data_IF_569363243465
#
_entry.id   IF_569363243465
#
_cell.length_a   1.000
_cell.length_b   1.000
_cell.length_c   1.000
_cell.angle_alpha   90.00
_cell.angle_beta   90.00
_cell.angle_gamma   90.00
#
_symmetry.space_group_name_H-M   'P 1'
#
loop_
_entity.id
_entity.type
_entity.pdbx_description
1 polymer ?
#
# COMPACT_ATOMS: atom_id res chain seq x y z
N UNK A 1 6.76 -59.14 -28.02
CA UNK A 1 5.68 -59.85 -27.00
C UNK A 1 6.63 -59.85 -25.37
N UNK A 2 5.17 -59.46 -24.47
CA UNK A 2 5.60 -59.35 -23.13
C UNK A 2 5.75 -57.87 -23.12
N UNK A 3 5.21 -57.16 -21.99
CA UNK A 3 3.68 -56.87 -21.38
C UNK A 3 3.61 -55.92 -20.88
N UNK A 4 2.45 -55.31 -21.14
CA UNK A 4 2.04 -53.86 -20.42
C UNK A 4 1.16 -54.29 -19.14
N UNK A 5 2.28 -53.54 -17.77
CA UNK A 5 1.28 -53.27 -16.97
C UNK A 5 0.59 -51.72 -16.70
N UNK A 6 -0.26 -51.93 -16.89
CA UNK A 6 -1.30 -50.96 -16.11
C UNK A 6 -1.56 -50.73 -14.89
N UNK A 7 -0.80 -49.45 -14.42
CA UNK A 7 -1.32 -48.82 -13.25
C UNK A 7 -2.72 -48.20 -12.56
N UNK A 8 -3.49 -49.08 -12.57
CA UNK A 8 -5.24 -48.66 -11.84
C UNK A 8 -4.62 -47.97 -10.40
N UNK A 9 -4.15 -46.99 -10.12
CA UNK A 9 -4.21 -46.25 -8.83
C UNK A 9 -5.39 -45.51 -8.87
N UNK A 10 -6.44 -46.01 -7.94
CA UNK A 10 -7.70 -45.35 -7.43
C UNK A 10 -7.47 -43.77 -6.55
N UNK A 11 -8.50 -42.88 -7.25
CA UNK A 11 -8.49 -41.83 -6.76
C UNK A 11 -9.06 -42.39 -4.94
N UNK A 12 -8.13 -41.75 -4.09
CA UNK A 12 -8.87 -41.82 -2.64
C UNK A 12 -9.22 -40.54 -2.52
N UNK A 13 -10.80 -40.42 -2.62
CA UNK A 13 -11.73 -39.31 -2.27
C UNK A 13 -11.70 -38.93 -0.85
N UNK A 14 -11.02 -37.76 -1.08
CA UNK A 14 -11.03 -37.32 0.34
C UNK A 14 -12.19 -36.50 0.42
N UNK A 15 -12.55 -36.68 1.85
CA UNK A 15 -14.55 -36.38 2.50
C UNK A 15 -14.42 -34.46 1.86
N UNK A 16 -15.46 -34.28 1.35
CA UNK A 16 -15.60 -32.66 0.93
C UNK A 16 -16.07 -32.43 2.46
N UNK A 17 -14.89 -31.15 2.66
CA UNK A 17 -14.77 -30.57 3.76
C UNK A 17 -16.51 -29.72 3.49
N UNK A 18 -17.02 -29.87 4.48
CA UNK A 18 -18.08 -28.33 4.61
C UNK A 18 -18.17 -27.49 4.37
N UNK A 19 -18.34 -27.13 3.14
CA UNK A 19 -18.37 -25.39 2.44
C UNK A 19 -19.26 -24.56 3.70
N UNK A 20 -18.77 -23.48 4.24
CA UNK A 20 -19.23 -22.91 5.33
C UNK A 20 -20.29 -21.93 4.84
N UNK A 21 -21.78 -22.76 4.75
CA UNK A 21 -22.58 -21.80 3.82
C UNK A 21 -22.35 -20.02 3.85
N UNK A 22 -23.10 -19.30 2.88
CA UNK A 22 -22.60 -17.91 2.39
C UNK A 22 -24.39 -17.37 2.97
N UNK A 23 -24.18 -16.98 4.86
CA UNK A 23 -25.14 -16.29 5.28
C UNK A 23 -24.47 -15.91 6.20
N UNK A 24 -23.37 -14.85 6.26
CA UNK A 24 -22.65 -13.99 6.70
C UNK A 24 -23.11 -12.56 7.11
N UNK A 25 -23.69 -13.26 8.25
CA UNK A 25 -24.53 -11.72 9.52
C UNK A 25 -23.65 -10.23 9.17
N UNK A 26 -24.35 -9.42 8.58
CA UNK A 26 -23.40 -8.00 8.58
C UNK A 26 -23.17 -7.35 10.17
N UNK A 27 -21.53 -7.66 10.02
CA UNK A 27 -21.21 -6.98 11.12
C UNK A 27 -21.56 -5.32 11.45
N UNK A 28 -21.96 -4.84 12.36
CA UNK A 28 -22.98 -4.03 13.17
C UNK A 28 -22.01 -2.57 12.59
N UNK A 29 -20.92 -2.89 12.19
CA UNK A 29 -20.01 -1.71 12.52
C UNK A 29 -18.91 -1.74 11.27
N UNK A 30 -19.31 -2.23 10.36
CA UNK A 30 -18.39 -2.27 8.82
C UNK A 30 -18.88 -0.96 8.27
N UNK A 31 -17.74 -0.26 7.18
CA UNK A 31 -17.92 1.01 6.62
C UNK A 31 -17.62 -0.20 5.60
N UNK A 32 -18.46 -0.19 4.31
CA UNK A 32 -19.08 -0.77 2.91
C UNK A 32 -18.12 0.28 2.16
N UNK A 33 -18.13 -0.60 1.01
CA UNK A 33 -17.23 0.26 -0.15
C UNK A 33 -17.60 -0.33 -1.78
N UNK A 34 -18.37 0.15 -2.28
CA UNK A 34 -17.98 -0.69 -3.92
C UNK A 34 -17.54 -1.27 -4.52
N UNK A 35 -17.86 -2.44 -4.32
CA UNK A 35 -16.56 -3.48 -5.75
C UNK A 35 -16.98 -2.40 -6.91
N UNK A 36 -15.27 -1.89 -7.19
CA UNK A 36 -15.05 -1.43 -8.69
C UNK A 36 -16.13 -1.95 -9.75
N UNK A 37 -16.43 -1.26 -10.76
CA UNK A 37 -17.43 -2.38 -12.00
C UNK A 37 -16.33 -3.51 -12.28
N UNK A 38 -15.58 -3.24 -12.86
CA UNK A 38 -14.49 -3.86 -13.55
C UNK A 38 -13.62 -5.24 -12.85
N UNK A 39 -14.20 -5.09 -11.42
CA UNK A 39 -14.33 -6.28 -10.56
C UNK A 39 -15.12 -6.95 -10.24
N UNK A 40 -16.46 -6.47 -10.36
CA UNK A 40 -17.66 -7.17 -9.87
C UNK A 40 -17.57 -8.60 -10.33
N UNK A 41 -17.30 -8.81 -11.37
CA UNK A 41 -17.38 -10.59 -11.96
C UNK A 41 -16.50 -10.86 -11.24
N UNK A 42 -15.33 -11.02 -10.89
CA UNK A 42 -14.28 -11.34 -9.58
C UNK A 42 -14.95 -11.84 -8.78
N UNK A 43 -15.48 -10.60 -7.94
CA UNK A 43 -16.40 -10.73 -6.39
C UNK A 43 -17.48 -11.75 -6.47
N UNK A 44 -18.62 -11.75 -7.55
CA UNK A 44 -19.33 -12.39 -7.89
C UNK A 44 -18.68 -13.97 -7.83
N UNK A 45 -18.28 -14.30 -8.90
CA UNK A 45 -17.25 -15.82 -8.54
C UNK A 45 -17.22 -16.51 -8.09
N UNK A 46 -16.43 -15.42 -6.76
CA UNK A 46 -15.54 -15.61 -5.27
C UNK A 46 -16.93 -15.93 -4.67
N UNK A 47 -17.65 -14.88 -4.21
CA UNK A 47 -18.63 -15.42 -3.21
C UNK A 47 -19.82 -16.62 -3.59
N UNK A 48 -20.00 -17.03 -4.91
CA UNK A 48 -20.91 -17.66 -5.43
C UNK A 48 -20.40 -19.24 -5.66
N UNK A 49 -18.83 -19.51 -5.97
CA UNK A 49 -18.42 -20.43 -6.17
C UNK A 49 -17.18 -21.31 -4.79
N UNK A 50 -17.40 -19.98 -3.66
CA UNK A 50 -16.25 -20.13 -2.99
C UNK A 50 -14.75 -20.09 -3.42
N UNK A 51 -14.07 -19.86 -1.85
CA UNK A 51 -12.48 -19.32 -2.44
C UNK A 51 -11.82 -20.55 -3.12
N UNK A 52 -11.19 -20.08 -4.07
CA UNK A 52 -10.13 -20.43 -4.76
C UNK A 52 -8.95 -20.24 -4.39
N UNK A 53 -8.01 -21.05 -3.95
CA UNK A 53 -6.83 -20.97 -2.73
C UNK A 53 -6.54 -19.41 -3.56
N UNK A 54 -6.70 -18.28 -2.62
CA UNK A 54 -6.36 -16.72 -3.53
C UNK A 54 -4.64 -17.07 -3.91
N UNK A 55 -4.11 -16.31 -4.69
CA UNK A 55 -2.68 -16.48 -4.87
C UNK A 55 -2.09 -15.55 -3.73
N UNK A 56 -0.74 -15.83 -3.98
CA UNK A 56 0.30 -14.96 -2.79
C UNK A 56 0.07 -13.76 -2.68
N UNK A 57 -0.06 -13.20 -1.20
CA UNK A 57 0.12 -11.87 -0.88
C UNK A 57 1.40 -11.35 -1.60
N UNK A 58 1.73 -10.36 -2.56
CA UNK A 58 2.91 -9.41 -3.16
C UNK A 58 2.83 -8.56 -1.89
N UNK A 59 4.39 -8.28 -1.15
CA UNK A 59 5.06 -7.05 -0.23
C UNK A 59 4.76 -6.01 -1.42
N UNK A 60 4.44 -4.87 -0.92
CA UNK A 60 4.18 -3.72 -1.74
C UNK A 60 4.34 -2.15 -0.73
N UNK A 61 5.59 -1.28 -1.23
CA UNK A 61 5.28 0.00 -0.29
C UNK A 61 4.65 1.37 -1.29
N UNK A 62 3.97 2.29 -0.53
CA UNK A 62 3.65 2.98 -1.28
C UNK A 62 3.85 4.45 -0.20
N UNK A 63 3.90 5.57 -0.85
CA UNK A 63 4.42 7.19 -0.31
C UNK A 63 3.33 7.86 -0.85
N UNK A 64 2.75 8.43 0.83
CA UNK A 64 1.77 9.22 0.66
C UNK A 64 2.38 10.75 0.86
N UNK A 65 2.96 11.61 -0.33
CA UNK A 65 3.72 12.93 -0.23
C UNK A 65 2.43 13.52 0.39
N UNK A 66 2.50 14.66 1.52
CA UNK A 66 1.84 15.46 1.67
C UNK A 66 2.90 17.12 1.67
N UNK A 67 1.79 18.10 1.43
CA UNK A 67 2.51 19.63 1.75
C UNK A 67 1.16 20.46 1.99
N UNK A 68 1.40 21.53 2.59
CA UNK A 68 0.39 22.59 2.54
C UNK A 68 -0.02 23.14 1.19
N UNK A 69 -1.09 23.50 0.85
CA UNK A 69 -1.29 23.85 -0.22
C UNK A 69 -2.52 25.57 0.52
N UNK A 70 -2.79 26.37 -0.34
CA UNK A 70 -3.34 27.03 -0.31
C UNK A 70 -5.16 27.06 0.33
N UNK A 71 -5.65 26.23 0.16
CA UNK A 71 -7.05 25.75 0.30
C UNK A 71 -6.85 24.38 1.28
N UNK A 72 -5.68 23.98 2.07
CA UNK A 72 -5.50 23.22 3.02
C UNK A 72 -4.50 22.07 2.43
N UNK A 73 -4.69 20.72 2.30
CA UNK A 73 -3.40 19.78 2.49
C UNK A 73 -3.39 19.49 0.94
N UNK A 74 -2.13 19.09 0.15
CA UNK A 74 -2.34 18.40 -1.21
C UNK A 74 -1.47 17.14 -0.86
N UNK A 75 -1.44 16.38 -1.77
CA UNK A 75 -1.21 14.63 -2.14
C UNK A 75 -1.00 15.20 -3.76
N UNK A 76 0.44 14.09 -3.64
CA UNK A 76 0.49 13.61 -5.04
C UNK A 76 -0.20 12.55 -5.40
N UNK A 77 -0.63 12.45 -6.24
CA UNK A 77 -1.79 11.22 -6.64
C UNK A 77 -1.00 10.83 -8.57
N UNK A 78 -0.58 9.57 -8.62
CA UNK A 78 -0.19 9.30 -9.94
C UNK A 78 -1.27 7.94 -10.49
N UNK A 79 -1.52 7.76 -12.21
CA UNK A 79 -1.81 7.47 -12.90
C UNK A 79 -1.13 6.31 -13.35
N UNK A 80 -1.82 4.80 -12.90
CA UNK A 80 -0.88 3.77 -13.36
C UNK A 80 -1.80 3.29 -14.40
N UNK A 81 -1.12 2.64 -16.12
CA UNK A 81 -1.44 2.22 -17.18
C UNK A 81 -1.60 0.59 -16.76
N UNK A 82 -2.66 0.38 -17.05
CA UNK A 82 -3.15 -1.12 -17.27
C UNK A 82 -3.20 -1.64 -15.39
N UNK A 83 -3.49 -3.00 -15.43
CA UNK A 83 -3.86 -3.56 -14.32
C UNK A 83 -2.74 -3.71 -12.89
N UNK A 84 -3.24 -2.51 -12.09
CA UNK A 84 -1.76 -2.12 -10.82
C UNK A 84 -3.11 -2.98 -9.56
N UNK A 85 -2.35 -4.06 -8.94
CA UNK A 85 -2.50 -4.49 -7.25
C UNK A 85 -2.76 -3.22 -6.65
N UNK A 86 -2.00 -1.88 -6.41
CA UNK A 86 -2.18 -0.91 -5.90
C UNK A 86 -3.57 -0.20 -6.02
N UNK A 87 -4.09 -0.19 -7.34
CA UNK A 87 -5.13 0.43 -8.22
C UNK A 87 -4.83 1.24 -8.73
N UNK A 88 -5.13 2.11 -9.80
CA UNK A 88 -5.57 2.75 -11.04
C UNK A 88 -5.09 4.40 -11.24
N UNK A 89 -5.69 4.91 -10.18
CA UNK A 89 -5.32 6.13 -9.74
C UNK A 89 -4.56 6.24 -7.73
N UNK A 90 -3.36 6.39 -7.31
CA UNK A 90 -2.93 5.79 -6.33
C UNK A 90 -1.92 6.34 -5.94
N UNK A 91 -0.96 6.75 -4.44
CA UNK A 91 0.19 7.13 -4.34
C UNK A 91 1.43 6.72 -4.98
N UNK A 92 2.06 7.04 -5.14
CA UNK A 92 3.38 6.55 -5.28
C UNK A 92 4.05 5.24 -4.99
N UNK A 93 4.19 4.82 -5.66
CA UNK A 93 4.59 3.08 -4.69
C UNK A 93 4.37 1.94 -5.55
N UNK A 94 4.85 0.57 -5.40
CA UNK A 94 4.64 -0.35 -6.51
C UNK A 94 5.38 -2.03 -5.13
N UNK A 95 5.64 -2.43 -6.11
CA UNK A 95 5.91 -3.99 -4.84
C UNK A 95 7.50 -4.09 -4.56
N UNK A 96 7.36 -4.34 -3.56
CA UNK A 96 8.79 -4.61 -3.00
C UNK A 96 9.67 -5.87 -3.60
N UNK A 97 10.58 -5.68 -4.10
CA UNK A 97 12.12 -6.34 -4.68
C UNK A 97 12.96 -7.28 -4.03
N UNK A 98 13.41 -8.47 -4.26
CA UNK A 98 14.36 -9.19 -3.72
C UNK A 98 15.51 -7.55 -3.63
N UNK A 99 16.02 -6.81 -4.49
CA UNK A 99 16.87 -5.76 -4.36
C UNK A 99 16.85 -4.86 -3.22
N UNK A 100 15.62 -4.72 -2.75
CA UNK A 100 15.39 -3.93 -1.33
C UNK A 100 15.48 -4.87 -0.11
N UNK A 101 15.94 -5.83 -0.14
CA UNK A 101 16.39 -6.26 1.09
C UNK A 101 18.19 -6.38 0.94
N UNK A 102 18.83 -5.71 -0.20
CA UNK A 102 20.22 -5.27 -0.03
C UNK A 102 20.86 -4.58 1.27
N UNK A 103 21.85 -4.68 1.85
CA UNK A 103 22.03 -3.78 2.88
C UNK A 103 22.49 -2.26 2.36
N UNK A 104 21.80 -1.22 2.94
CA UNK A 104 22.08 -0.09 2.91
C UNK A 104 22.36 0.74 4.23
N UNK A 105 23.17 1.65 4.08
CA UNK A 105 23.47 2.81 5.04
C UNK A 105 22.35 3.67 5.13
N UNK A 106 22.16 3.34 6.42
CA UNK A 106 20.41 4.52 6.40
C UNK A 106 20.94 5.41 7.81
N UNK A 107 20.00 6.25 8.08
CA UNK A 107 19.49 7.19 9.30
C UNK A 107 18.32 7.06 9.47
N UNK A 108 17.89 6.46 11.10
CA UNK A 108 16.71 6.61 11.58
C UNK A 108 16.52 5.01 12.18
N UNK A 109 15.00 4.91 12.43
CA UNK A 109 14.83 3.29 13.29
C UNK A 109 15.83 1.82 12.53
N UNK A 110 16.28 1.70 13.41
CA UNK A 110 16.74 0.24 13.17
C UNK A 110 16.25 -0.81 12.11
N UNK A 111 16.55 -1.92 11.44
CA UNK A 111 15.54 -2.35 10.73
C UNK A 111 14.61 -3.40 12.08
N UNK A 112 14.74 -3.66 12.99
CA UNK A 112 13.93 -4.51 14.21
C UNK A 112 13.33 -3.23 15.03
N UNK A 113 13.34 -1.94 14.65
CA UNK A 113 12.48 -1.18 15.68
C UNK A 113 11.66 -0.53 14.49
N UNK A 114 11.52 -0.73 13.23
CA UNK A 114 10.70 -0.81 12.20
C UNK A 114 9.71 -2.27 12.01
N UNK A 115 10.07 -2.94 12.03
CA UNK A 115 9.52 -4.38 12.54
C UNK A 115 8.33 -4.40 13.53
N UNK A 116 9.02 -3.56 13.89
CA UNK A 116 8.15 -3.72 15.65
C UNK A 116 6.64 -2.79 15.39
N UNK A 117 6.83 -1.38 14.65
CA UNK A 117 5.73 -0.47 13.94
C UNK A 117 4.91 -1.43 12.53
N UNK A 118 5.66 -1.47 11.81
CA UNK A 118 5.04 -2.04 10.39
C UNK A 118 4.45 -3.64 10.55
N UNK A 119 4.64 -4.35 12.22
CA UNK A 119 3.97 -5.72 12.00
C UNK A 119 4.85 -6.75 10.77
N UNK A 120 5.67 -6.69 10.38
CA UNK A 120 6.47 -7.74 9.61
C UNK A 120 7.01 -8.50 10.24
N UNK A 121 7.10 -10.03 9.34
CA UNK A 121 7.67 -11.47 10.30
C UNK A 121 9.56 -10.91 10.54
N UNK A 122 9.94 -10.50 9.83
CA UNK A 122 11.58 -10.39 10.96
C UNK A 122 11.62 -8.79 10.03
N UNK A 123 12.66 -8.59 10.96
CA UNK A 123 13.65 -7.14 10.40
C UNK A 123 14.00 -7.21 8.73
N UNK A 124 13.95 -7.93 8.09
CA UNK A 124 14.50 -8.15 7.07
C UNK A 124 13.23 -7.72 6.05
N UNK A 125 12.33 -8.27 6.45
CA UNK A 125 10.84 -7.88 5.24
C UNK A 125 10.60 -6.57 5.87
N UNK A 126 10.93 -5.93 7.35
CA UNK A 126 10.79 -4.50 7.55
C UNK A 126 11.69 -3.82 6.86
N UNK A 127 12.95 -3.80 6.59
CA UNK A 127 14.16 -2.92 5.97
C UNK A 127 13.98 -3.10 4.36
N UNK A 128 13.44 -4.27 3.96
CA UNK A 128 12.58 -4.46 2.06
C UNK A 128 11.39 -3.28 2.40
N UNK A 129 10.76 -3.08 3.04
CA UNK A 129 9.02 -2.13 3.10
C UNK A 129 9.62 -1.14 3.31
N UNK A 130 10.63 -0.50 4.10
CA UNK A 130 11.18 0.78 4.33
C UNK A 130 11.99 1.18 2.61
N UNK A 131 13.07 0.64 2.03
CA UNK A 131 13.49 0.90 1.16
C UNK A 131 13.17 0.69 0.36
N UNK A 132 11.94 -0.48 0.06
CA UNK A 132 11.17 -0.16 -1.11
C UNK A 132 10.30 1.14 -1.30
N UNK A 133 9.53 1.67 0.05
CA UNK A 133 9.22 2.59 -0.24
C UNK A 133 9.87 4.24 -0.59
N UNK A 134 11.16 4.17 -0.41
CA UNK A 134 11.72 5.38 -0.90
C UNK A 134 12.37 4.80 -2.13
N UNK A 135 12.70 3.49 -3.02
CA UNK A 135 13.44 3.30 -4.25
C UNK A 135 11.80 3.80 -5.03
N UNK A 136 10.64 3.20 -4.67
CA UNK A 136 9.76 3.40 -5.31
C UNK A 136 9.36 5.42 -5.38
N UNK A 137 9.13 6.05 -4.39
CA UNK A 137 9.10 7.40 -4.22
C UNK A 137 10.08 7.96 -5.42
N UNK A 138 11.62 7.45 -5.20
CA UNK A 138 12.57 8.20 -6.13
C UNK A 138 12.47 7.73 -7.81
N UNK A 139 11.76 6.49 -7.80
CA UNK A 139 11.87 5.99 -8.97
C UNK A 139 10.59 6.66 -9.50
N UNK A 140 9.40 6.83 -9.28
CA UNK A 140 8.23 7.73 -9.88
C UNK A 140 8.15 8.44 -9.47
N UNK A 141 8.67 9.48 -8.70
CA UNK A 141 8.73 11.09 -8.58
C UNK A 141 9.67 11.77 -8.80
N UNK A 142 10.84 11.16 -8.25
CA UNK A 142 12.14 11.93 -8.51
C UNK A 142 12.47 12.18 -7.27
N UNK A 143 11.39 12.26 -6.15
CA UNK A 143 11.82 12.04 -5.02
C UNK A 143 12.43 11.76 -3.75
N UNK A 144 13.55 11.71 -3.82
CA UNK A 144 14.73 11.33 -2.49
C UNK A 144 14.85 11.35 -1.57
N UNK A 145 14.57 10.45 -0.47
CA UNK A 145 14.68 10.04 0.84
C UNK A 145 16.26 9.71 1.19
N UNK A 146 17.04 10.40 0.93
CA UNK A 146 18.98 10.21 1.27
C UNK A 146 19.80 11.96 1.42
N UNK A 147 20.62 11.62 2.25
CA UNK A 147 21.53 12.20 2.30
C UNK A 147 22.94 11.86 2.84
N UNK A 148 24.20 12.54 2.95
CA UNK A 148 25.16 11.98 3.48
C UNK A 148 25.49 11.60 4.81
N UNK A 149 24.00 12.29 5.71
CA UNK A 149 24.17 11.63 7.29
C UNK A 149 22.60 12.63 7.86
N UNK A 150 22.22 12.58 9.20
CA UNK A 150 21.25 13.04 9.71
C UNK A 150 20.77 14.09 9.26
N UNK A 151 21.31 15.02 9.26
CA UNK A 151 21.40 16.64 8.90
C UNK A 151 20.73 17.01 7.40
N UNK A 152 21.71 16.23 6.75
CA UNK A 152 21.21 16.31 5.07
C UNK A 152 20.32 15.88 4.40
N UNK A 153 19.49 16.42 3.39
CA UNK A 153 19.00 15.31 2.13
C UNK A 153 19.50 16.09 0.80
N UNK A 154 19.28 15.20 -0.20
CA UNK A 154 19.36 15.62 -1.12
C UNK A 154 18.94 16.76 -1.70
N UNK A 155 19.30 18.30 -2.30
CA UNK A 155 18.99 19.03 -2.24
C UNK A 155 17.84 19.17 -3.53
N UNK A 156 18.76 18.43 -4.83
CA UNK A 156 18.11 18.28 -6.08
C UNK A 156 17.90 16.81 -6.43
N UNK A 157 17.09 16.58 -7.08
CA UNK A 157 16.97 15.25 -7.58
C UNK A 157 16.52 14.99 -9.00
N UNK A 158 16.36 16.20 -9.93
CA UNK A 158 15.91 16.44 -11.17
C UNK A 158 17.21 16.51 -12.13
N UNK A 159 17.28 16.21 -13.25
CA UNK A 159 18.49 16.54 -14.73
C UNK A 159 17.97 15.23 -15.22
N UNK A 160 19.32 15.16 -16.10
CA UNK A 160 18.87 14.05 -17.23
C UNK A 160 19.54 12.93 -16.75
N UNK A 161 20.36 12.77 -15.45
CA UNK A 161 21.37 11.71 -14.86
C UNK A 161 20.72 11.57 -14.18
N UNK A 162 20.15 12.02 -13.28
CA UNK A 162 18.71 11.68 -12.40
C UNK A 162 17.86 11.05 -13.06
N UNK A 163 17.26 11.19 -14.40
CA UNK A 163 16.10 10.48 -14.96
C UNK A 163 17.17 9.55 -15.23
N UNK A 164 17.99 9.53 -15.85
CA UNK A 164 18.54 8.17 -16.58
C UNK A 164 18.71 7.27 -15.97
N UNK A 165 19.37 7.61 -14.51
CA UNK A 165 19.70 6.77 -13.16
C UNK A 165 18.39 5.93 -12.49
N UNK A 166 16.94 6.67 -12.29
CA UNK A 166 15.70 6.09 -12.05
C UNK A 166 15.59 5.64 -13.27
N UNK A 167 15.25 5.81 -14.64
CA UNK A 167 15.30 4.54 -15.86
C UNK A 167 16.06 3.21 -15.39
N UNK A 168 17.15 3.08 -14.98
CA UNK A 168 17.77 2.21 -14.53
C UNK A 168 17.51 1.43 -13.50
N UNK A 169 17.06 1.66 -12.50
CA UNK A 169 16.31 1.29 -11.44
C UNK A 169 14.97 1.01 -11.43
N UNK A 170 14.58 1.62 -11.94
CA UNK A 170 12.77 1.09 -12.75
C UNK A 170 13.19 -0.34 -13.82
N UNK A 171 14.10 -0.27 -14.16
CA UNK A 171 13.97 -1.49 -15.29
C UNK A 171 15.06 -3.18 -14.84
N UNK A 172 15.67 -2.44 -13.70
CA UNK A 172 15.98 -3.68 -12.77
C UNK A 172 17.57 -3.68 -12.74
N UNK A 173 18.24 -2.50 -13.97
CA UNK A 173 19.72 -2.57 -14.73
C UNK A 173 20.90 -2.14 -12.96
N UNK A 174 20.06 -1.42 -12.07
CA UNK A 174 20.93 -0.97 -10.87
C UNK A 174 20.28 -1.17 -9.71
N UNK A 175 20.69 -1.35 -9.27
CA UNK A 175 20.11 -1.60 -7.83
C UNK A 175 20.00 0.13 -6.56
N UNK A 176 19.05 0.08 -5.79
CA UNK A 176 19.20 1.65 -4.56
C UNK A 176 20.33 1.63 -4.18
N UNK A 177 20.86 -0.13 -3.64
CA UNK A 177 21.76 0.40 -3.04
C UNK A 177 23.36 0.45 -3.57
N UNK A 178 23.45 0.39 -5.08
CA UNK A 178 24.48 0.67 -5.97
C UNK A 178 24.84 1.77 -6.37
N UNK A 179 22.93 2.59 -6.63
CA UNK A 179 22.81 3.98 -6.37
C UNK A 179 23.46 5.31 -5.53
N UNK A 180 22.90 4.56 -4.35
CA UNK A 180 23.49 5.20 -3.11
C UNK A 180 24.71 5.05 -2.88
N UNK A 181 25.77 3.98 -2.93
CA UNK A 181 26.72 3.27 -2.34
C UNK A 181 27.75 4.48 -3.50
N UNK A 182 27.37 4.68 -4.42
CA UNK A 182 28.30 5.12 -5.96
C UNK A 182 28.31 6.82 -5.11
N UNK A 183 27.19 7.53 -4.29
CA UNK A 183 26.88 8.94 -4.42
C UNK A 183 27.71 9.21 -2.50
N UNK A 184 27.74 7.88 -2.19
CA UNK A 184 28.40 8.20 -0.07
C UNK A 184 26.94 8.57 0.58
N UNK A 185 25.59 8.47 -0.17
CA UNK A 185 24.34 8.80 0.61
C UNK A 185 24.12 7.48 1.21
N UNK A 186 22.97 7.58 2.16
CA UNK A 186 22.42 6.83 3.22
C UNK A 186 20.68 7.19 3.30
N UNK A 187 20.25 5.95 3.26
CA UNK A 187 18.66 6.62 3.16
C UNK A 187 17.71 7.05 4.34
N UNK A 188 16.84 8.15 4.32
CA UNK A 188 16.64 8.65 5.72
C UNK A 188 15.05 8.29 6.16
N UNK A 189 15.51 7.37 6.33
CA UNK A 189 13.92 6.44 6.85
C UNK A 189 13.60 7.47 8.16
N UNK A 190 13.77 8.17 9.18
CA UNK A 190 13.33 8.81 10.30
C UNK A 190 12.19 9.73 9.24
N UNK A 191 12.47 10.26 7.75
CA UNK A 191 11.62 10.94 7.35
C UNK A 191 10.40 10.11 7.01
N UNK A 192 10.38 8.87 7.18
CA UNK A 192 9.26 8.12 6.85
C UNK A 192 8.22 8.27 7.94
N UNK A 193 6.98 8.65 7.86
CA UNK A 193 5.90 8.17 8.56
C UNK A 193 5.18 7.00 8.56
N UNK A 194 4.73 5.76 9.35
CA UNK A 194 4.21 4.83 8.87
C UNK A 194 2.31 5.11 9.21
N UNK A 195 1.67 4.06 8.57
CA UNK A 195 0.38 5.14 8.23
C UNK A 195 -0.74 3.79 8.52
N UNK A 196 -0.76 2.80 7.33
CA UNK A 196 -1.57 1.41 7.46
C UNK A 196 -1.03 0.79 6.68
N UNK A 197 -1.29 -0.40 6.69
CA UNK A 197 -1.14 -1.57 6.04
C UNK A 197 -2.66 -2.14 5.55
N UNK A 198 -2.36 -2.31 4.12
CA UNK A 198 -3.57 -2.80 3.45
C UNK A 198 -3.50 -3.96 2.77
N UNK A 199 -4.14 -4.89 2.70
CA UNK A 199 -4.38 -6.26 2.21
C UNK A 199 -5.62 -5.85 1.05
N UNK A 200 -5.19 -6.24 -0.19
CA UNK A 200 -6.09 -6.81 -1.16
C UNK A 200 -7.32 -7.74 -1.00
N UNK A 201 -8.90 -8.07 -1.34
CA UNK A 201 -9.32 -8.92 -1.05
C UNK A 201 -8.88 -9.68 -2.08
N UNK A 202 -9.71 -11.25 -1.19
CA UNK A 202 -9.51 -12.37 -1.32
C UNK A 202 -9.20 -13.01 -3.04
N UNK A 203 -10.60 -12.37 -3.56
CA UNK A 203 -10.74 -12.08 -4.74
C UNK A 203 -9.89 -11.66 -5.95
N UNK A 204 -9.20 -10.75 -5.62
CA UNK A 204 -8.51 -10.15 -6.94
C UNK A 204 -7.09 -10.81 -7.09
N UNK A 205 -6.90 -10.95 -8.37
CA UNK A 205 -6.13 -12.12 -9.22
C UNK A 205 -4.48 -11.54 -8.73
N UNK A 206 -4.39 -10.32 -8.62
CA UNK A 206 -3.32 -9.68 -8.14
C UNK A 206 -3.30 -9.12 -7.25
N UNK A 207 -2.97 -10.07 -5.94
CA UNK A 207 -3.07 -9.50 -4.00
C UNK A 207 -1.71 -9.00 -4.07
N UNK A 208 -1.96 -7.91 -2.91
CA UNK A 208 -0.74 -7.05 -2.38
C UNK A 208 -1.04 -6.43 -0.74
N UNK A 209 -0.26 -6.36 -0.34
CA UNK A 209 0.16 -6.06 1.09
C UNK A 209 0.71 -5.29 1.36
N UNK A 210 0.32 -3.58 1.28
CA UNK A 210 0.98 -2.56 0.97
C UNK A 210 1.26 -2.09 2.12
N UNK A 211 2.36 -1.47 2.74
CA UNK A 211 2.68 -0.50 3.41
C UNK A 211 2.58 0.86 2.89
N UNK A 212 1.71 1.42 3.71
CA UNK A 212 1.91 3.23 3.61
C UNK A 212 2.62 3.75 4.34
N UNK A 213 3.44 4.88 3.63
CA UNK A 213 3.96 5.71 4.12
C UNK A 213 3.57 6.97 4.43
N UNK A 214 4.26 8.02 4.95
CA UNK A 214 3.17 9.46 4.81
C UNK A 214 4.63 10.51 4.56
N UNK A 215 5.35 11.16 4.01
CA UNK A 215 6.21 11.82 4.20
C UNK A 215 6.33 13.40 3.60
N UNK A 216 6.32 14.15 3.94
CA UNK A 216 6.63 15.57 3.44
C UNK A 216 8.28 15.67 2.56
N UNK A 217 7.67 16.50 1.57
CA UNK A 217 8.46 16.57 0.36
C UNK A 217 9.96 17.52 0.81
N UNK A 218 11.08 16.69 0.76
CA UNK A 218 12.46 17.59 0.83
C UNK A 218 12.00 18.70 0.38
N UNK A 219 13.08 19.99 1.06
CA UNK A 219 12.92 21.18 0.47
C UNK A 219 13.75 20.99 -0.48
N UNK A 220 14.00 21.95 -1.86
CA UNK A 220 14.48 21.72 -2.97
C UNK A 220 14.01 20.86 -4.17
N UNK A 221 13.63 19.55 -3.67
CA UNK A 221 13.15 18.92 -4.80
C UNK A 221 11.43 19.18 -5.03
N UNK A 222 11.42 18.44 -6.80
CA UNK A 222 10.12 18.98 -7.24
C UNK A 222 9.46 17.41 -7.68
N UNK A 223 8.42 17.08 -7.44
CA UNK A 223 8.19 16.36 -8.52
C UNK A 223 8.54 16.20 -9.71
N UNK A 224 8.70 15.20 -10.18
CA UNK A 224 9.03 14.58 -11.67
C UNK A 224 8.32 13.29 -11.90
N UNK A 225 7.16 13.23 -12.98
CA UNK A 225 6.86 11.58 -13.24
C UNK A 225 8.24 10.88 -13.81
N UNK A 226 8.71 9.78 -13.65
CA UNK A 226 9.56 9.34 -14.41
C UNK A 226 8.76 8.55 -16.00
N UNK A 227 9.31 8.85 -16.74
CA UNK A 227 9.24 8.90 -18.36
C UNK A 227 8.07 7.40 -18.61
N UNK A 228 8.86 6.45 -18.34
CA UNK A 228 8.21 4.74 -18.30
C UNK A 228 6.87 4.83 -17.13
N UNK A 229 6.67 4.98 -16.38
CA UNK A 229 6.11 5.04 -15.43
C UNK A 229 4.68 5.28 -15.45
N UNK A 230 4.39 6.06 -16.24
CA UNK A 230 3.03 6.49 -16.00
C UNK A 230 2.90 8.12 -17.22
N UNK A 231 1.81 8.62 -17.24
CA UNK A 231 1.68 10.08 -18.07
C UNK A 231 0.73 10.89 -17.45
N UNK A 232 0.90 10.58 -16.16
CA UNK A 232 -0.07 12.04 -15.01
C UNK A 232 0.27 11.64 -13.90
N UNK A 233 0.86 13.08 -13.06
CA UNK A 233 0.84 12.95 -11.78
C UNK A 233 0.73 13.98 -11.53
N UNK A 234 -0.38 14.38 -10.35
CA UNK A 234 -0.67 15.86 -9.97
C UNK A 234 -1.27 16.14 -8.40
N UNK A 235 -0.11 17.45 -8.14
CA UNK A 235 -1.05 17.66 -6.93
C UNK A 235 -2.26 18.23 -6.84
N UNK A 236 -3.13 17.13 -6.07
CA UNK A 236 -4.08 17.44 -5.32
C UNK A 236 -4.42 17.89 -4.23
N UNK A 237 -5.77 19.22 -3.83
CA UNK A 237 -6.42 19.58 -2.76
C UNK A 237 -6.98 18.27 -2.09
N UNK A 238 -6.49 17.87 -1.24
CA UNK A 238 -7.72 16.57 -0.68
C UNK A 238 -9.02 17.09 -0.74
N UNK A 239 -9.29 17.88 0.14
CA UNK A 239 -11.06 18.53 0.42
C UNK A 239 -11.51 18.42 -0.75
N UNK A 240 -10.86 19.05 -1.80
CA UNK A 240 -12.02 19.39 -3.01
C UNK A 240 -12.12 18.44 -3.65
N UNK A 241 -10.98 17.69 -3.70
CA UNK A 241 -10.99 16.08 -4.56
C UNK A 241 -12.19 15.14 -3.65
N UNK A 242 -12.22 15.05 -2.29
CA UNK A 242 -13.15 14.90 -2.07
C UNK A 242 -14.54 14.77 -1.94
N UNK A 243 -14.90 16.56 -1.80
CA UNK A 243 -15.79 17.47 -2.34
C UNK A 243 -16.91 16.94 -3.53
N UNK A 244 -15.94 16.73 -4.42
CA UNK A 244 -15.80 16.04 -5.75
C UNK A 244 -16.16 14.79 -5.88
N UNK A 245 -16.36 13.90 -5.46
CA UNK A 245 -16.04 12.56 -5.41
C UNK A 245 -17.03 11.65 -6.43
N UNK A 246 -18.03 12.50 -6.25
CA UNK A 246 -19.62 11.82 -7.20
C UNK A 246 -18.91 12.08 -8.72
N UNK A 247 -18.21 13.07 -8.85
CA UNK A 247 -18.08 13.53 -10.04
C UNK A 247 -17.11 13.40 -11.06
N UNK A 248 -17.22 12.82 -12.58
CA UNK A 248 -15.95 12.25 -13.14
C UNK A 248 -14.69 13.20 -13.91
N UNK A 249 -14.19 14.32 -13.16
CA UNK A 249 -13.54 15.37 -13.71
C UNK A 249 -12.05 15.00 -13.24
N UNK A 250 -11.90 14.01 -12.52
CA UNK A 250 -10.70 13.74 -12.16
C UNK A 250 -10.18 12.62 -13.21
N UNK A 251 -11.27 11.47 -13.58
CA UNK A 251 -10.83 10.81 -14.72
C UNK A 251 -11.10 11.06 -16.24
N UNK A 252 -11.30 12.48 -16.31
CA UNK A 252 -11.42 13.20 -17.55
C UNK A 252 -10.19 14.26 -17.75
N UNK A 253 -9.47 14.58 -16.51
CA UNK A 253 -8.23 15.20 -16.18
C UNK A 253 -7.57 14.09 -16.39
N UNK A 254 -7.39 13.05 -16.41
CA UNK A 254 -5.98 12.13 -16.51
C UNK A 254 -6.56 11.68 -18.08
N UNK A 255 -7.39 11.62 -18.58
CA UNK A 255 -8.01 11.47 -20.13
C UNK A 255 -7.46 10.66 -20.64
N UNK A 256 -7.21 9.19 -19.93
CA UNK A 256 -7.21 7.70 -20.46
C UNK A 256 -8.61 6.77 -20.32
N UNK A 257 -8.56 5.95 -21.21
CA UNK A 257 -9.46 5.39 -22.30
C UNK A 257 -10.39 4.90 -20.35
N UNK A 258 -9.47 4.05 -19.34
CA UNK A 258 -9.66 3.44 -18.80
C UNK A 258 -10.13 4.15 -17.04
N UNK A 259 -9.76 5.86 -17.60
CA UNK A 259 -10.42 6.82 -16.43
C UNK A 259 -11.49 7.40 -16.52
N UNK A 260 -11.42 8.16 -18.20
CA UNK A 260 -12.98 9.01 -18.76
C UNK A 260 -14.19 8.29 -18.32
N UNK A 261 -14.97 9.51 -17.56
CA UNK A 261 -16.66 9.15 -17.24
C UNK A 261 -16.47 8.67 -15.96
N UNK A 262 -15.83 8.29 -15.49
CA UNK A 262 -15.48 7.50 -13.98
C UNK A 262 -15.34 8.31 -12.58
N UNK A 263 -16.32 8.18 -11.69
CA UNK A 263 -16.23 8.88 -10.57
C UNK A 263 -15.08 8.53 -9.60
N UNK A 264 -14.69 9.25 -8.43
CA UNK A 264 -13.30 8.78 -7.79
C UNK A 264 -13.29 7.11 -7.04
N UNK A 265 -15.05 6.95 -6.73
CA UNK A 265 -15.16 5.55 -6.46
C UNK A 265 -14.55 4.50 -6.84
N UNK A 266 -14.47 4.63 -8.37
CA UNK A 266 -14.31 3.58 -9.04
C UNK A 266 -12.99 3.46 -10.02
N UNK A 267 -12.30 5.18 -9.44
CA UNK A 267 -10.62 5.17 -9.89
C UNK A 267 -9.31 4.75 -8.75
N UNK A 268 -10.11 5.01 -7.60
CA UNK A 268 -9.19 4.61 -6.28
C UNK A 268 -9.77 3.53 -5.26
N UNK A 269 -8.95 3.03 -5.03
CA UNK A 269 -9.12 1.67 -3.90
C UNK A 269 -9.55 2.45 -2.93
N UNK A 270 -10.20 1.68 -2.07
CA UNK A 270 -10.66 1.94 -0.52
C UNK A 270 -9.90 2.22 0.70
N UNK A 271 -8.97 1.85 0.62
CA UNK A 271 -7.08 1.95 1.38
C UNK A 271 -6.97 3.51 0.67
N UNK A 272 -6.73 4.07 -0.42
CA UNK A 272 -6.66 5.63 -0.45
C UNK A 272 -8.13 6.25 0.03
N UNK A 273 -8.70 5.90 -0.55
CA UNK A 273 -9.94 7.24 -0.12
C UNK A 273 -9.60 7.19 1.53
N UNK A 274 -9.50 6.17 2.16
CA UNK A 274 -9.22 5.75 3.61
C UNK A 274 -8.32 7.00 4.21
N UNK A 275 -7.02 7.06 3.57
CA UNK A 275 -6.22 7.66 3.94
C UNK A 275 -6.68 9.23 3.41
N UNK A 276 -6.96 9.40 2.32
CA UNK A 276 -7.16 10.85 1.59
C UNK A 276 -8.10 11.66 2.49
N UNK A 277 -9.40 10.58 3.60
CA UNK A 277 -10.45 11.42 4.71
C UNK A 277 -9.52 11.92 5.78
N UNK A 278 -8.15 10.99 6.38
CA UNK A 278 -7.94 11.35 7.23
C UNK A 278 -6.95 12.22 7.44
N UNK A 279 -6.10 13.01 5.77
CA UNK A 279 -5.88 14.02 5.35
C UNK A 279 -7.04 15.18 5.88
N UNK A 280 -8.16 14.75 4.96
CA UNK A 280 -9.29 15.99 5.18
C UNK A 280 -9.10 16.74 6.48
N UNK A 281 -9.20 15.46 7.51
CA UNK A 281 -9.65 16.13 8.55
C UNK A 281 -8.33 16.65 9.55
N UNK A 282 -7.14 16.50 8.74
CA UNK A 282 -5.90 17.32 9.46
C UNK A 282 -5.89 18.57 8.94
N UNK A 283 -5.46 19.53 9.72
CA UNK A 283 -5.19 21.22 9.45
C UNK A 283 -4.07 21.53 8.65
N UNK A 284 -2.96 21.07 8.74
CA UNK A 284 -1.72 20.93 7.99
C UNK A 284 -0.90 19.54 7.84
N UNK A 285 -0.17 19.70 7.01
CA UNK A 285 1.02 18.52 6.87
C UNK A 285 1.98 18.44 8.13
N UNK A 286 2.11 19.37 9.03
CA UNK A 286 3.00 19.31 10.07
C UNK A 286 2.20 18.24 11.17
N UNK A 287 0.65 18.68 11.34
CA UNK A 287 -0.15 18.01 12.24
C UNK A 287 -0.49 16.69 11.93
N UNK A 288 -0.70 16.67 10.67
CA UNK A 288 -0.71 14.99 9.87
C UNK A 288 0.80 14.06 10.16
N UNK A 289 1.92 14.32 9.91
CA UNK A 289 2.62 13.97 10.12
C UNK A 289 3.09 13.78 11.73
N UNK A 290 2.93 14.85 12.71
CA UNK A 290 3.28 14.57 13.90
C UNK A 290 2.27 13.51 14.85
N UNK A 291 0.84 13.04 14.32
CA UNK A 291 0.18 12.05 14.77
C UNK A 291 1.09 10.65 15.16
N UNK A 292 0.97 10.05 16.11
CA UNK A 292 1.54 9.00 16.87
C UNK A 292 0.67 7.90 16.02
N UNK A 293 1.01 7.30 15.54
CA UNK A 293 -0.15 6.12 15.27
C UNK A 293 0.63 4.88 15.31
N UNK A 294 -0.46 3.56 15.33
CA UNK A 294 -0.46 2.34 15.46
C UNK A 294 -0.85 1.70 13.88
N UNK A 295 0.32 1.12 13.50
CA UNK A 295 -0.19 0.33 12.38
C UNK A 295 -1.23 -0.30 12.04
N UNK A 296 -2.41 -0.39 11.62
CA UNK A 296 -3.66 -1.01 11.85
C UNK A 296 -3.43 -2.22 10.22
N UNK A 297 -3.29 -3.26 9.98
CA UNK A 297 -3.74 -4.07 9.12
C UNK A 297 -5.22 -4.26 8.86
N UNK A 298 -5.58 -3.65 7.36
CA UNK A 298 -6.78 -3.52 6.97
C UNK A 298 -7.14 -4.20 5.97
N UNK A 299 -7.39 -5.40 6.10
CA UNK A 299 -8.15 -6.50 5.26
C UNK A 299 -9.77 -6.13 4.69
N UNK A 300 -9.59 -6.25 3.12
CA UNK A 300 -11.00 -6.09 2.90
C UNK A 300 -11.73 -7.40 2.91
N UNK A 301 -13.28 -7.40 2.90
CA UNK A 301 -13.64 -8.81 2.29
C UNK A 301 -14.77 -8.71 1.82
N UNK A 302 -14.84 -9.32 0.65
CA UNK A 302 -15.87 -9.05 -0.22
C UNK A 302 -17.44 -9.76 0.64
N UNK A 303 -18.35 -9.07 0.43
CA UNK A 303 -19.79 -9.28 1.26
C UNK A 303 -20.85 -8.65 0.34
N UNK A 304 -22.03 -9.01 0.51
CA UNK A 304 -23.06 -9.15 -0.13
C UNK A 304 -24.17 -7.95 0.69
N UNK A 305 -24.32 -6.81 0.19
CA UNK A 305 -25.42 -6.01 0.93
C UNK A 305 -26.36 -5.31 -0.60
N UNK A 306 -27.64 -5.80 0.59
CA UNK A 306 -29.19 -5.77 -0.68
C UNK A 306 -28.81 -5.91 -2.31
N UNK A 307 -28.28 -7.08 -2.39
CA UNK A 307 -27.47 -7.55 -3.24
C UNK A 307 -26.56 -7.33 -4.44
N UNK A 308 -26.05 -5.83 -3.63
CA UNK A 308 -24.79 -5.63 -4.32
C UNK A 308 -23.72 -6.35 -3.86
N UNK A 309 -22.42 -6.25 -4.48
CA UNK A 309 -21.38 -6.88 -4.45
C UNK A 309 -20.22 -5.54 -3.49
N UNK A 310 -20.36 -5.89 -1.98
CA UNK A 310 -19.00 -4.85 -1.62
C UNK A 310 -18.06 -4.92 -0.92
N UNK A 311 -17.03 -4.18 -0.74
CA UNK A 311 -15.62 -4.63 0.21
C UNK A 311 -16.23 -4.27 1.41
N UNK A 312 -16.19 -4.77 2.69
CA UNK A 312 -16.47 -4.75 3.98
C UNK A 312 -14.78 -4.32 4.55
N UNK A 313 -14.78 -3.55 5.32
CA UNK A 313 -13.52 -3.81 6.03
C UNK A 313 -13.93 -3.25 7.72
N UNK A 314 -13.74 -4.41 8.66
CA UNK A 314 -13.57 -4.08 10.18
C UNK A 314 -12.92 -4.71 10.49
N UNK A 315 -12.13 -4.08 11.58
CA UNK A 315 -11.18 -4.42 12.39
C UNK A 315 -10.56 -5.70 12.86
N UNK A 316 -9.20 -6.25 12.44
CA UNK A 316 -8.55 -7.63 12.95
C UNK A 316 -9.50 -8.00 13.93
N UNK A 317 -9.81 -8.76 14.27
CA UNK A 317 -10.21 -9.29 14.89
C UNK A 317 -10.58 -8.48 16.74
N UNK A 318 -11.65 -8.53 17.49
CA UNK A 318 -11.65 -8.18 18.67
C UNK A 318 -10.62 -8.81 19.59
N UNK A 319 -9.89 -7.76 20.24
CA UNK A 319 -8.59 -8.64 20.97
C UNK A 319 -9.04 -9.48 21.58
N UNK A 320 -7.86 -10.94 21.40
CA UNK A 320 -8.56 -12.24 22.07
C UNK A 320 -7.68 -11.72 22.98
N UNK A 321 -8.41 -12.01 24.54
CA UNK A 321 -8.12 -11.89 25.88
C UNK A 321 -6.92 -11.11 25.79
N UNK A 322 -6.78 -9.91 26.29
CA UNK A 322 -5.72 -9.61 27.28
C UNK A 322 -6.71 -9.22 28.75
N UNK A 323 -7.45 -9.65 28.84
CA UNK A 323 -8.20 -8.83 30.55
C UNK A 323 -7.52 -10.11 31.58
N UNK A 324 -7.10 -10.73 31.63
CA UNK A 324 -6.57 -11.73 32.98
C UNK A 324 -5.04 -11.71 33.11
N UNK A 325 -4.78 -11.29 33.14
CA UNK A 325 -3.20 -11.29 32.89
C UNK A 325 -2.30 -10.35 33.81
N UNK A 326 -2.72 -8.99 34.19
CA UNK A 326 -2.60 -7.68 34.44
C UNK A 326 -2.93 -7.34 36.22
N UNK A 327 -3.56 -8.33 36.58
CA UNK A 327 -3.87 -8.23 38.31
C UNK A 327 -3.77 -8.94 39.44
N UNK A 328 -2.22 -9.88 39.09
CA UNK A 328 -1.98 -10.67 39.48
C UNK A 328 -0.51 -10.48 40.31
N UNK A 329 0.04 -9.61 39.67
CA UNK A 329 1.53 -9.14 39.77
C UNK A 329 1.99 -8.23 41.07
N UNK A 330 0.83 -7.80 41.16
CA UNK A 330 1.20 -6.41 42.94
C UNK A 330 0.76 -7.08 44.15
N UNK A 331 0.36 -8.07 44.47
CA UNK A 331 0.05 -8.21 45.48
C UNK A 331 0.69 -9.55 46.37
N UNK A 332 2.34 -9.28 46.65
CA UNK A 332 2.88 -10.25 47.35
C UNK A 332 4.48 -9.03 47.83
N UNK A 333 4.04 -8.21 48.34
CA UNK A 333 6.06 -8.40 49.44
C UNK A 333 5.22 -6.65 50.31
N UNK A 334 4.43 -7.14 51.46
CA UNK A 334 4.46 -6.64 52.57
C UNK A 334 3.61 -7.46 53.73
N UNK A 335 4.94 -8.41 54.68
CA UNK A 335 4.32 -9.10 55.73
C UNK A 335 6.28 -9.10 56.03
#
# INVERSE_FOLDING_TARGET
MSNQGMYTGALKTLPRSDAPTPSASLPAAARYFRVPRALQSAARSFVENGAVTGRSLRQAASVVFVRDGANGLEVLLTYRTGVSPLGVVTFPGGLITPADAEPVPWVGPSPAQWQAVLQTEDAEAAHAAVAGAIREAFEETGILLAGSDSMSVTEHSDGLEQMDAREMIAAGDKTMAEYLGKRGLKLRTDLLRPLVRWQSPDFRHQRCDIHYFACAVPVGQKFCLLASKGSWGEWLNVRELLATSGQTWLGDRIGADTTRSLPLEELLTPGVLCILESLARSSNAVAFLAQKRKVEIKKAEVVQVDGEYMLAFTSPTAPGIWEKCSSQLYRSNNT
#
